data_IF_364993699513
#
_entry.id   IF_364993699513
#
_cell.length_a   1.000
_cell.length_b   1.000
_cell.length_c   1.000
_cell.angle_alpha   90.00
_cell.angle_beta   90.00
_cell.angle_gamma   90.00
#
_symmetry.space_group_name_H-M   'P 1'
#
loop_
_entity.id
_entity.type
_entity.pdbx_description
1 polymer ?
#
# COMPACT_ATOMS: atom_id res chain seq x y z
N UNK A 1 4.25 -7.99 12.34
CA UNK A 1 3.16 -6.46 12.29
C UNK A 1 2.03 -6.33 13.23
N UNK A 2 2.31 -5.98 14.69
CA UNK A 2 0.62 -6.15 15.27
C UNK A 2 -0.30 -5.31 14.28
N UNK A 3 -1.68 -5.83 14.95
CA UNK A 3 -2.79 -5.61 13.87
C UNK A 3 -3.25 -4.02 13.95
N UNK A 4 -2.82 -3.48 15.16
CA UNK A 4 -2.86 -2.08 14.78
C UNK A 4 -1.73 -1.28 13.33
N UNK A 5 -0.99 -1.71 13.52
CA UNK A 5 0.11 -1.12 12.89
C UNK A 5 -0.30 -1.10 11.50
N UNK A 6 -1.02 -2.23 11.24
CA UNK A 6 -1.36 -2.34 10.08
C UNK A 6 -2.44 -1.98 9.74
N UNK A 7 -3.27 -1.88 10.73
CA UNK A 7 -4.65 -1.04 10.40
C UNK A 7 -4.25 0.48 10.23
N UNK A 8 -2.93 1.07 10.64
CA UNK A 8 -2.73 2.87 10.55
C UNK A 8 -1.88 2.34 8.75
N UNK A 9 -1.30 1.03 8.76
CA UNK A 9 -1.14 1.49 7.19
C UNK A 9 -1.91 1.51 6.51
N UNK A 10 -2.98 0.64 6.56
CA UNK A 10 -4.12 -0.17 5.55
C UNK A 10 -4.60 1.38 5.15
N UNK A 11 -4.99 2.36 6.58
CA UNK A 11 -5.73 3.60 6.16
C UNK A 11 -4.95 4.43 5.31
N UNK A 12 -3.66 4.93 5.80
CA UNK A 12 -2.77 5.56 5.08
C UNK A 12 -2.39 4.78 3.43
N UNK A 13 -2.57 4.06 3.13
CA UNK A 13 -3.02 3.59 1.52
C UNK A 13 -3.93 3.45 1.22
N UNK A 14 -5.19 3.05 1.07
CA UNK A 14 -6.76 3.44 1.05
C UNK A 14 -6.46 4.68 0.88
N UNK A 15 -6.56 5.87 2.07
CA UNK A 15 -6.53 7.11 1.59
C UNK A 15 -5.31 7.84 0.40
N UNK A 16 -4.47 7.24 0.35
CA UNK A 16 -3.72 7.70 -1.47
C UNK A 16 -4.05 7.39 -2.34
N UNK A 17 -4.59 6.06 -2.21
CA UNK A 17 -5.30 5.62 -3.75
C UNK A 17 -7.18 6.59 -3.57
N UNK A 18 -7.50 7.13 -2.61
CA UNK A 18 -8.89 8.06 -2.64
C UNK A 18 -8.60 9.02 -3.48
N UNK A 19 -7.50 9.23 -2.61
CA UNK A 19 -6.48 11.28 -3.80
C UNK A 19 -6.46 10.68 -4.70
N UNK A 20 -5.94 9.82 -5.37
CA UNK A 20 -5.35 9.58 -6.64
C UNK A 20 -6.92 9.17 -7.47
N UNK A 21 -7.90 8.62 -6.73
CA UNK A 21 -9.19 8.36 -7.49
C UNK A 21 -9.88 9.61 -8.06
N UNK A 22 -10.03 10.60 -6.74
CA UNK A 22 -10.90 11.88 -6.99
C UNK A 22 -9.69 12.99 -7.92
N UNK A 23 -8.55 12.96 -8.07
CA UNK A 23 -7.25 13.32 -8.61
C UNK A 23 -7.96 13.28 -10.15
N UNK A 24 -8.01 12.20 -10.56
CA UNK A 24 -8.34 11.13 -11.86
C UNK A 24 -9.68 11.38 -12.26
N UNK A 25 -10.49 12.01 -11.43
CA UNK A 25 -11.72 12.26 -12.08
C UNK A 25 -12.29 13.04 -13.20
N UNK A 26 -11.66 13.41 -13.55
CA UNK A 26 -11.60 14.64 -14.85
C UNK A 26 -11.43 13.45 -16.20
N UNK A 27 -12.57 13.38 -17.16
CA UNK A 27 -12.15 12.80 -18.16
C UNK A 27 -11.09 12.64 -19.37
N UNK A 28 -9.88 12.08 -19.20
CA UNK A 28 -9.26 12.10 -19.77
C UNK A 28 -8.74 10.80 -19.93
N UNK A 29 -7.74 10.49 -21.24
CA UNK A 29 -6.76 8.86 -21.42
C UNK A 29 -6.33 8.22 -20.07
N UNK A 30 -5.79 9.48 -19.39
CA UNK A 30 -4.91 9.72 -18.43
C UNK A 30 -5.15 9.22 -17.63
N UNK A 31 -6.36 9.80 -17.20
CA UNK A 31 -7.30 9.58 -15.85
C UNK A 31 -7.56 7.91 -15.69
N UNK A 32 -8.57 7.64 -16.96
CA UNK A 32 -8.96 6.23 -17.08
C UNK A 32 -8.22 5.45 -17.19
N UNK A 33 -6.38 5.51 -17.60
CA UNK A 33 -5.66 4.25 -16.84
C UNK A 33 -5.20 4.65 -15.21
N UNK A 34 -5.30 5.74 -14.94
CA UNK A 34 -4.83 5.54 -13.36
C UNK A 34 -6.27 5.14 -12.45
N UNK A 35 -7.09 5.27 -12.86
CA UNK A 35 -8.41 4.99 -12.53
C UNK A 35 -8.56 3.71 -12.07
N UNK A 36 -8.00 2.71 -13.68
CA UNK A 36 -7.94 1.19 -13.54
C UNK A 36 -6.54 0.64 -12.92
N UNK A 37 -5.36 1.80 -12.50
CA UNK A 37 -4.44 1.01 -11.53
C UNK A 37 -4.80 0.90 -10.22
N UNK A 38 -5.68 2.20 -9.66
CA UNK A 38 -6.06 2.19 -8.78
C UNK A 38 -7.26 0.84 -7.92
N UNK A 39 -8.30 0.56 -9.08
CA UNK A 39 -8.62 -0.67 -9.16
C UNK A 39 -7.92 -1.53 -8.57
N UNK A 40 -7.34 -2.02 -9.93
CA UNK A 40 -6.23 -3.21 -9.35
C UNK A 40 -5.63 -3.14 -7.87
N UNK A 41 -4.39 -2.05 -7.22
CA UNK A 41 -4.24 -1.75 -6.39
C UNK A 41 -4.77 -2.28 -5.19
N UNK A 42 -6.58 -1.90 -5.28
CA UNK A 42 -7.39 -2.50 -4.26
C UNK A 42 -8.07 -3.40 -4.35
N UNK A 43 -7.88 -4.02 -5.44
CA UNK A 43 -8.25 -5.85 -5.45
C UNK A 43 -6.69 -6.51 -5.01
N UNK A 44 -6.00 -5.79 -5.56
CA UNK A 44 -4.78 -7.04 -5.25
C UNK A 44 -4.19 -6.64 -3.62
N UNK A 45 -4.55 -5.62 -2.77
CA UNK A 45 -4.65 -5.20 -1.50
C UNK A 45 -6.02 -5.95 -0.57
N UNK A 46 -6.80 -6.32 -1.34
CA UNK A 46 -7.98 -6.89 -0.79
C UNK A 46 -7.98 -8.40 -0.25
N UNK A 47 -6.98 -9.51 -1.84
CA UNK A 47 -6.51 -10.24 -1.67
C UNK A 47 -5.38 -10.82 -0.82
N UNK A 48 -4.56 -9.68 -0.28
CA UNK A 48 -3.42 -10.03 0.46
C UNK A 48 -3.79 -9.16 2.09
N UNK A 49 -5.06 -9.12 2.09
CA UNK A 49 -5.62 -8.76 4.23
C UNK A 49 -5.21 -9.70 4.32
N UNK A 50 -4.27 -9.53 5.52
CA UNK A 50 -4.19 -10.21 6.63
C UNK A 50 -5.75 -11.17 7.13
N UNK A 51 -5.55 -12.66 7.70
CA UNK A 51 -6.51 -13.28 7.88
C UNK A 51 -6.37 -14.09 9.38
N UNK A 52 -7.14 -13.97 10.18
CA UNK A 52 -6.72 -14.48 11.88
C UNK A 52 -5.50 -14.05 12.37
N UNK A 53 -5.59 -14.29 13.45
CA UNK A 53 -4.55 -13.60 14.61
C UNK A 53 -3.52 -13.99 14.45
N UNK A 54 -3.10 -14.71 13.56
CA UNK A 54 -1.81 -14.55 13.55
C UNK A 54 -1.23 -13.57 12.13
N UNK A 55 -1.75 -12.84 11.72
CA UNK A 55 -1.46 -11.66 10.63
C UNK A 55 -0.86 -12.95 9.80
N UNK A 56 -1.25 -14.15 8.92
CA UNK A 56 -1.08 -14.61 7.85
C UNK A 56 -1.36 -13.43 6.77
N UNK A 57 -0.50 -13.54 5.37
CA UNK A 57 -1.33 -12.77 4.52
C UNK A 57 -2.27 -13.80 3.51
N UNK A 58 -3.59 -13.56 3.52
CA UNK A 58 -4.53 -14.63 2.68
C UNK A 58 -4.61 -14.60 1.23
N UNK A 59 -3.62 -13.66 0.82
CA UNK A 59 -3.05 -14.27 -1.14
C UNK A 59 -1.80 -14.88 -0.76
N UNK A 60 -1.47 -14.68 0.21
CA UNK A 60 0.30 -15.58 0.17
C UNK A 60 -0.20 -17.18 0.68
N UNK A 61 -0.98 -17.26 1.61
CA UNK A 61 -1.25 -18.55 2.32
C UNK A 61 -1.94 -19.70 1.27
N UNK A 62 -2.61 -18.65 -0.05
CA UNK A 62 -3.06 -19.65 -1.42
C UNK A 62 -2.30 -20.22 -2.21
N UNK A 63 -1.26 -19.08 -2.32
CA UNK A 63 -0.08 -19.71 -2.91
C UNK A 63 1.07 -20.85 -2.38
N UNK A 64 1.22 -22.28 -2.69
CA UNK A 64 1.86 -23.16 -2.31
C UNK A 64 3.67 -23.05 -2.16
N UNK A 65 3.78 -21.66 -2.43
CA UNK A 65 5.58 -21.16 -2.62
C UNK A 65 5.69 -20.49 -1.34
N UNK A 66 5.86 -20.63 -0.63
CA UNK A 66 7.47 -19.32 0.04
C UNK A 66 6.92 -19.17 1.74
N UNK A 67 6.62 -20.24 2.63
CA UNK A 67 6.45 -20.12 3.81
C UNK A 67 7.33 -21.24 4.44
N UNK A 68 8.23 -21.46 3.81
CA UNK A 68 9.13 -22.29 4.48
C UNK A 68 10.67 -21.89 4.27
N UNK A 69 10.73 -20.27 5.12
CA UNK A 69 11.78 -19.65 5.78
C UNK A 69 11.78 -19.26 7.15
N UNK A 70 12.07 -19.54 8.07
CA UNK A 70 12.45 -19.88 9.42
C UNK A 70 12.42 -17.90 9.85
N UNK A 71 11.21 -18.14 11.07
CA UNK A 71 11.62 -18.06 12.23
C UNK A 71 11.98 -16.42 12.54
N UNK A 72 11.42 -15.44 11.88
CA UNK A 72 11.32 -14.04 12.61
C UNK A 72 9.53 -13.40 12.42
N UNK A 73 9.18 -12.99 13.48
CA UNK A 73 8.00 -12.60 13.53
C UNK A 73 7.36 -11.78 13.06
N UNK A 74 6.56 -11.97 12.04
CA UNK A 74 5.67 -11.55 11.24
C UNK A 74 5.97 -10.27 10.68
N UNK A 75 7.15 -10.28 9.36
CA UNK A 75 7.09 -9.90 8.25
C UNK A 75 6.21 -9.51 7.25
N UNK A 76 5.67 -8.00 6.75
CA UNK A 76 4.95 -7.72 6.24
C UNK A 76 4.70 -8.48 4.48
N UNK A 77 3.67 -8.69 3.70
CA UNK A 77 4.63 -9.54 2.59
C UNK A 77 4.68 -8.28 1.90
N UNK A 78 5.20 -8.95 0.38
CA UNK A 78 5.65 -8.40 -0.63
C UNK A 78 4.69 -6.71 -0.93
N UNK A 79 3.23 -7.40 -1.59
CA UNK A 79 2.28 -6.31 -1.88
C UNK A 79 2.52 -5.25 -0.68
N UNK A 80 2.07 -5.57 0.10
CA UNK A 80 2.15 -4.58 1.65
C UNK A 80 3.55 -3.72 1.70
N UNK A 81 4.67 -4.46 1.21
CA UNK A 81 5.72 -3.72 1.33
C UNK A 81 5.72 -2.93 0.42
N UNK A 82 5.63 -2.90 -0.77
CA UNK A 82 5.33 -2.24 -2.11
C UNK A 82 5.06 -1.07 -1.93
N UNK A 83 3.10 -1.36 -1.42
CA UNK A 83 2.28 -0.30 -1.05
C UNK A 83 3.03 0.68 -0.08
N UNK A 84 3.55 0.26 0.92
CA UNK A 84 4.22 1.13 2.29
C UNK A 84 5.28 1.96 1.59
N UNK A 85 5.96 1.38 0.29
CA UNK A 85 7.42 1.79 -0.20
C UNK A 85 6.94 3.25 -1.16
N UNK A 86 5.82 3.11 -2.16
CA UNK A 86 5.15 3.92 -3.04
C UNK A 86 4.01 4.96 -2.38
N UNK A 87 3.07 4.42 -1.52
CA UNK A 87 1.71 4.96 -1.55
C UNK A 87 2.05 6.06 -0.36
N UNK A 88 2.71 5.46 0.90
CA UNK A 88 2.99 6.18 2.18
C UNK A 88 4.27 6.96 2.00
N UNK A 89 5.27 6.16 2.04
CA UNK A 89 6.81 6.83 2.06
C UNK A 89 7.07 8.11 0.70
N UNK A 90 7.15 9.19 0.93
CA UNK A 90 8.07 9.80 0.11
C UNK A 90 8.45 9.37 -0.63
N UNK A 91 8.67 9.59 -2.06
CA UNK A 91 9.56 8.73 -2.85
C UNK A 91 11.30 9.74 -2.61
N UNK A 92 12.11 8.91 -2.54
CA UNK A 92 13.90 9.75 -2.46
C UNK A 92 13.81 10.50 -3.56
N UNK A 93 13.94 12.04 -3.29
CA UNK A 93 13.82 12.87 -4.42
C UNK A 93 12.74 14.44 -4.11
N UNK A 94 11.29 13.47 -3.83
CA UNK A 94 10.42 14.54 -3.43
C UNK A 94 10.69 14.97 -1.84
N UNK A 95 11.73 16.16 -1.81
CA UNK A 95 12.59 17.09 -0.87
C UNK A 95 10.93 18.16 -0.28
N UNK A 96 11.65 17.89 1.19
CA UNK A 96 10.71 19.39 2.04
C UNK A 96 11.27 20.26 0.79
N UNK A 97 10.35 21.42 0.79
CA UNK A 97 10.20 22.60 0.30
C UNK A 97 9.83 23.31 1.25
N UNK A 98 11.15 23.31 2.03
CA UNK A 98 10.73 24.40 3.38
C UNK A 98 11.62 25.28 2.52
N UNK A 99 10.57 26.63 2.19
CA UNK A 99 10.71 27.70 1.54
C UNK A 99 11.61 28.41 2.62
N UNK A 100 13.04 28.87 2.94
CA UNK A 100 13.52 29.88 4.12
C UNK A 100 13.20 30.94 3.09
N UNK A 101 11.99 31.64 4.34
CA UNK A 101 12.11 33.37 3.71
C UNK A 101 11.58 33.99 4.66
N UNK A 102 12.48 34.61 5.08
CA UNK A 102 12.73 35.91 6.41
C UNK A 102 13.07 35.57 7.64
N UNK A 103 14.04 36.24 7.74
CA UNK A 103 14.24 37.33 8.97
C UNK A 103 15.57 37.81 8.33
#
# INVERSE_FOLDING_TARGET
MDEILFGVLAERVVGYLDTVDKLTSASNALSTDAQRMVAAWRALLKLHHPVGARGHCGGCAAGRHFWRGRGRRAAMCTVWRVAHAYFVRRLPGEGSGDGQRGQ
#
